data_IF_820373035515
#
_entry.id   IF_820373035515
#
_cell.length_a   1.000
_cell.length_b   1.000
_cell.length_c   1.000
_cell.angle_alpha   90.00
_cell.angle_beta   90.00
_cell.angle_gamma   90.00
#
_symmetry.space_group_name_H-M   'P 1'
#
loop_
_entity.id
_entity.type
_entity.pdbx_description
1 polymer ?
#
# COMPACT_ATOMS: atom_id res chain seq x y z
N UNK A 1 -0.04 22.52 -10.86
CA UNK A 1 0.21 21.23 -10.26
C UNK A 1 0.10 20.82 -9.41
N UNK A 2 -1.12 19.48 -9.05
CA UNK A 2 -1.44 18.87 -7.59
C UNK A 2 -0.99 18.40 -7.62
N UNK A 3 0.13 18.37 -6.31
CA UNK A 3 1.12 17.28 -5.79
C UNK A 3 0.60 16.44 -5.02
N UNK A 4 0.28 15.09 -5.96
CA UNK A 4 -0.34 14.14 -4.54
C UNK A 4 0.58 13.40 -4.11
N UNK A 5 0.05 12.48 -2.78
CA UNK A 5 0.91 12.33 -1.93
C UNK A 5 1.25 10.57 -3.20
N UNK A 6 2.32 9.73 -3.18
CA UNK A 6 2.37 8.87 -3.94
C UNK A 6 2.93 7.93 -2.77
N UNK A 7 2.35 6.80 -3.02
CA UNK A 7 2.41 5.49 -1.79
C UNK A 7 2.45 4.39 -2.82
N UNK A 8 3.30 3.16 -2.34
CA UNK A 8 4.06 2.14 -2.90
C UNK A 8 2.81 0.74 -2.28
N UNK A 9 2.43 0.01 -2.53
CA UNK A 9 2.19 -0.84 -1.63
C UNK A 9 2.75 -2.47 -1.76
N UNK A 10 3.34 -2.95 -0.64
CA UNK A 10 4.19 -4.20 -0.72
C UNK A 10 3.82 -5.57 -0.02
N UNK A 11 3.54 -6.45 -0.60
CA UNK A 11 3.15 -7.78 0.59
C UNK A 11 4.17 -8.55 1.00
N UNK A 12 4.45 -8.96 2.21
CA UNK A 12 5.16 -9.75 2.93
C UNK A 12 4.98 -10.71 3.04
N UNK A 13 5.65 -12.13 2.98
CA UNK A 13 5.35 -13.25 3.33
C UNK A 13 6.48 -14.10 4.33
N UNK A 14 6.35 -14.57 4.67
CA UNK A 14 7.63 -15.50 5.52
C UNK A 14 7.65 -16.54 4.84
N UNK A 15 9.18 -17.21 4.95
CA UNK A 15 9.22 -18.52 4.09
C UNK A 15 9.06 -19.18 5.04
N UNK A 16 8.19 -20.57 5.06
CA UNK A 16 7.72 -21.30 6.28
C UNK A 16 8.59 -22.13 6.42
N UNK A 17 10.11 -22.49 5.58
CA UNK A 17 11.08 -23.42 6.43
C UNK A 17 12.40 -22.32 6.41
N UNK A 18 12.50 -21.31 6.00
CA UNK A 18 13.68 -20.01 6.12
C UNK A 18 13.47 -19.21 6.66
N UNK A 19 14.17 -18.43 7.29
CA UNK A 19 14.45 -17.39 7.91
C UNK A 19 14.48 -16.26 6.69
N UNK A 20 13.70 -16.25 5.61
CA UNK A 20 13.85 -15.25 5.02
C UNK A 20 12.46 -14.79 4.37
N UNK A 21 12.34 -13.58 4.05
CA UNK A 21 11.03 -13.04 3.44
C UNK A 21 10.86 -12.44 2.11
N UNK A 22 9.70 -13.10 1.80
CA UNK A 22 9.35 -12.70 0.45
C UNK A 22 8.91 -11.29 -0.12
N UNK A 23 8.52 -10.86 -0.91
CA UNK A 23 8.32 -9.44 -1.16
C UNK A 23 7.61 -9.36 -2.36
N UNK A 24 5.94 -9.20 -2.02
CA UNK A 24 5.56 -9.26 -3.70
C UNK A 24 5.01 -7.67 -4.01
N UNK A 25 5.32 -6.95 -4.75
CA UNK A 25 4.51 -5.44 -4.88
C UNK A 25 3.56 -5.77 -5.60
N UNK A 26 2.21 -4.96 -5.29
CA UNK A 26 0.60 -4.40 -5.50
C UNK A 26 0.91 -3.86 -6.33
N UNK A 27 1.67 -2.62 -6.26
CA UNK A 27 1.59 -1.27 -6.75
C UNK A 27 1.20 0.10 -6.26
N UNK A 28 1.98 1.24 -7.01
CA UNK A 28 1.58 2.29 -6.53
C UNK A 28 0.65 3.26 -6.44
N UNK A 29 0.06 3.76 -6.14
CA UNK A 29 -1.55 4.36 -5.97
C UNK A 29 -1.01 5.95 -5.37
N UNK A 30 -2.29 6.70 -5.97
CA UNK A 30 -1.39 8.31 -6.05
C UNK A 30 -2.97 8.72 -4.73
N UNK A 31 -2.91 9.29 -3.42
CA UNK A 31 -3.85 9.76 -2.62
C UNK A 31 -4.09 11.53 -3.45
N UNK A 32 -5.41 11.65 -3.44
CA UNK A 32 -5.60 13.00 -3.99
C UNK A 32 -5.89 14.00 -3.26
N UNK A 33 -5.37 15.07 -3.01
CA UNK A 33 -5.82 16.19 -1.86
C UNK A 33 -7.12 17.02 -2.58
N UNK A 34 -7.30 16.76 -3.95
CA UNK A 34 -8.95 17.26 -4.26
C UNK A 34 -10.16 16.16 -4.25
N UNK A 35 -9.64 15.17 -3.77
CA UNK A 35 -10.48 13.67 -3.95
C UNK A 35 -10.99 13.84 -2.13
N UNK A 36 -12.19 12.49 -2.01
CA UNK A 36 -13.04 12.73 -0.52
C UNK A 36 -11.58 12.09 0.25
N UNK A 37 -12.17 12.19 1.77
CA UNK A 37 -11.21 12.45 2.76
C UNK A 37 -10.64 11.06 3.26
N UNK A 38 -11.48 9.91 2.67
CA UNK A 38 -11.54 7.97 2.51
C UNK A 38 -11.08 7.86 0.87
N UNK A 39 -10.34 7.87 0.55
CA UNK A 39 -9.53 7.05 -0.82
C UNK A 39 -9.27 5.28 -0.87
N UNK A 40 -9.98 4.72 -1.57
CA UNK A 40 -9.71 3.06 -1.64
C UNK A 40 -9.75 3.00 -2.97
N UNK A 41 -8.51 2.30 -3.02
CA UNK A 41 -7.45 1.94 -4.13
C UNK A 41 -7.58 0.15 -4.29
N UNK A 42 -8.22 -0.23 -5.52
CA UNK A 42 -8.42 -1.53 -5.57
C UNK A 42 -6.78 -1.92 -6.32
N UNK A 43 -6.46 -3.19 -5.83
CA UNK A 43 -5.33 -3.58 -6.40
C UNK A 43 -6.03 -4.17 -7.78
N UNK A 44 -4.45 -4.50 -8.77
CA UNK A 44 -4.98 -4.96 -10.33
C UNK A 44 -5.53 -6.31 -10.81
N UNK A 45 -4.61 -7.17 -9.86
CA UNK A 45 -4.92 -8.57 -10.12
C UNK A 45 -6.23 -8.57 -8.95
N UNK A 46 -6.82 -9.63 -9.81
CA UNK A 46 -7.97 -9.86 -9.00
C UNK A 46 -7.67 -11.08 -7.78
N UNK A 47 -8.46 -10.69 -6.50
CA UNK A 47 -8.56 -11.54 -5.66
C UNK A 47 -7.78 -13.06 -5.88
N UNK A 48 -8.29 -14.08 -6.40
CA UNK A 48 -8.35 -15.26 -6.57
C UNK A 48 -6.98 -15.62 -7.36
N UNK A 49 -6.00 -14.42 -7.94
CA UNK A 49 -5.02 -14.47 -8.13
C UNK A 49 -3.94 -14.07 -7.69
N UNK A 50 -3.96 -13.33 -6.31
CA UNK A 50 -2.62 -12.38 -5.31
C UNK A 50 -2.35 -13.77 -4.37
N UNK A 51 -1.16 -13.53 -4.03
CA UNK A 51 -0.86 -14.29 -3.34
C UNK A 51 -1.22 -14.35 -1.96
N UNK A 52 -0.75 -14.75 -0.65
CA UNK A 52 -1.35 -15.31 0.84
C UNK A 52 -0.10 -13.57 1.00
N UNK A 53 -0.35 -13.33 2.02
CA UNK A 53 0.84 -12.45 2.39
C UNK A 53 0.35 -12.18 3.98
N UNK A 54 1.61 -12.36 4.96
CA UNK A 54 1.50 -12.29 6.50
C UNK A 54 1.10 -11.01 6.84
N UNK A 55 1.89 -9.29 5.70
CA UNK A 55 1.94 -9.00 6.55
C UNK A 55 1.76 -7.71 4.93
N UNK A 56 1.82 -6.09 5.38
CA UNK A 56 1.70 -5.30 4.38
C UNK A 56 2.35 -4.30 4.70
N UNK A 57 3.30 -3.72 3.65
CA UNK A 57 4.22 -2.47 3.87
C UNK A 57 3.72 -1.64 2.96
N UNK A 58 3.22 -0.28 3.33
CA UNK A 58 3.14 0.74 2.73
C UNK A 58 4.09 1.91 2.75
N UNK A 59 4.94 2.25 1.92
CA UNK A 59 5.93 3.24 1.77
C UNK A 59 5.33 4.54 1.37
N UNK A 60 5.60 5.52 1.56
CA UNK A 60 5.20 6.81 0.57
C UNK A 60 6.45 7.42 0.47
N UNK A 61 6.07 7.74 -0.91
CA UNK A 61 7.29 8.19 -1.70
C UNK A 61 6.99 9.94 -1.80
N UNK A 62 5.97 10.29 -2.11
CA UNK A 62 5.95 12.12 -1.84
C UNK A 62 4.64 12.03 -0.71
N UNK A 63 4.52 13.84 -0.64
CA UNK A 63 3.51 13.85 0.08
C UNK A 63 3.13 15.39 -0.58
N UNK A 64 1.90 15.65 -0.22
CA UNK A 64 1.27 17.12 -0.59
C UNK A 64 2.33 18.69 -0.44
N UNK A 65 3.47 18.26 -0.22
CA UNK A 65 4.55 19.31 -0.34
C UNK A 65 4.74 20.09 0.93
N UNK A 66 4.82 19.07 2.21
CA UNK A 66 5.39 19.22 3.10
C UNK A 66 6.73 18.60 3.55
N UNK A 67 7.77 19.87 4.15
CA UNK A 67 9.10 19.82 3.50
C UNK A 67 9.90 18.79 5.27
N UNK A 68 8.82 18.99 5.98
CA UNK A 68 9.22 18.24 7.57
C UNK A 68 9.06 17.09 7.90
N UNK A 69 7.46 16.67 7.59
CA UNK A 69 6.92 15.67 7.71
C UNK A 69 5.66 14.91 6.72
N UNK A 70 5.41 13.80 6.95
CA UNK A 70 3.70 13.36 6.47
C UNK A 70 3.67 13.01 7.49
N UNK A 71 2.00 13.13 7.28
CA UNK A 71 0.89 12.48 8.74
C UNK A 71 -0.07 11.54 7.76
N UNK A 72 0.01 10.33 8.47
CA UNK A 72 -0.98 9.34 8.18
C UNK A 72 -1.97 9.30 9.49
N UNK A 73 -3.33 9.46 8.76
CA UNK A 73 -4.21 9.72 9.52
C UNK A 73 -5.01 8.10 9.52
N UNK A 74 -5.13 6.98 9.17
CA UNK A 74 -5.39 5.87 8.77
C UNK A 74 -5.65 5.49 7.15
N UNK A 75 -4.64 4.11 7.49
CA UNK A 75 -4.28 3.01 6.81
C UNK A 75 -5.31 1.96 6.80
N UNK A 76 -6.18 1.03 6.11
CA UNK A 76 -7.35 0.19 6.21
C UNK A 76 -6.65 -1.23 4.75
N UNK A 77 -6.39 -2.12 4.99
CA UNK A 77 -6.27 -3.31 4.54
C UNK A 77 -7.46 -4.34 4.16
N UNK A 78 -8.07 -4.31 2.93
CA UNK A 78 -9.26 -4.75 2.96
C UNK A 78 -8.38 -6.72 1.88
N UNK A 79 -9.20 -7.96 2.60
CA UNK A 79 -8.73 -8.69 2.06
C UNK A 79 -10.28 -9.91 2.38
N UNK A 80 -9.72 -11.36 2.21
CA UNK A 80 -10.20 -12.80 2.78
C UNK A 80 -8.86 -13.01 3.09
N UNK A 81 -9.44 -14.34 4.37
CA UNK A 81 -8.07 -14.55 5.10
C UNK A 81 -8.26 -16.24 4.14
N UNK A 82 -7.25 -16.85 4.60
CA UNK A 82 -7.38 -17.99 4.13
C UNK A 82 -8.12 -19.33 4.50
#
# INVERSE_FOLDING_TARGET
MSLNTVQSLQGISGHPLRETVEVTPFGNFSYANTGPASQTFKLKLPLNKRSIVDGIMLELLSNHGNHEYTCIYRFRVHGQLA
#
